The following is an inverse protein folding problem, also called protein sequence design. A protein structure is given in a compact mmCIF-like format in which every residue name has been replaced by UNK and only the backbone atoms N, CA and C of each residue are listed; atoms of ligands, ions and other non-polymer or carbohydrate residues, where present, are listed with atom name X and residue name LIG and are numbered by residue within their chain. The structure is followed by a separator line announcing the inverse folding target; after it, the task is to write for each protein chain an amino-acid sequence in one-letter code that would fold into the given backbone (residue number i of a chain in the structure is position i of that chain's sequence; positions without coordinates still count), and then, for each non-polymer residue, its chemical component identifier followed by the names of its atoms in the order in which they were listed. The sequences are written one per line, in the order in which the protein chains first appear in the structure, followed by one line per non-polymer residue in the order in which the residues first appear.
data_IF_984509242740
#
_entry.id   IF_984509242740
#
_cell.length_a   1.000
_cell.length_b   1.000
_cell.length_c   1.000
_cell.angle_alpha   90.00
_cell.angle_beta   90.00
_cell.angle_gamma   90.00
#
_symmetry.space_group_name_H-M   'P 1'
#
loop_
_entity.id
_entity.type
_entity.pdbx_description
1 polymer ?
#
# COMPACT_ATOMS: atom_id res chain seq x y z
N UNK A 1 36.88 44.65 -0.92
CA UNK A 1 37.35 43.69 -1.49
C UNK A 1 38.34 42.44 -0.71
N UNK A 2 39.34 43.17 -0.29
CA UNK A 2 40.31 42.16 0.03
C UNK A 2 39.98 41.37 1.06
N UNK A 3 38.83 41.37 1.93
CA UNK A 3 38.71 40.38 2.76
C UNK A 3 37.91 38.90 2.27
N UNK A 4 37.79 39.51 1.02
CA UNK A 4 36.27 38.37 0.27
C UNK A 4 37.63 37.68 -0.72
N UNK A 5 38.96 38.10 -1.12
CA UNK A 5 39.54 37.38 -1.75
C UNK A 5 40.13 36.20 -0.55
N UNK A 6 40.10 36.40 0.76
CA UNK A 6 40.59 35.51 1.57
C UNK A 6 39.70 34.59 1.97
N UNK A 7 38.49 34.94 1.89
CA UNK A 7 37.24 33.50 2.30
C UNK A 7 37.43 32.88 0.77
N UNK A 8 37.46 33.32 -0.55
CA UNK A 8 37.76 32.41 -1.67
C UNK A 8 38.84 31.08 -1.50
N UNK A 9 39.87 31.99 -1.40
CA UNK A 9 41.18 31.38 -1.19
C UNK A 9 41.26 29.63 -0.11
N UNK A 10 40.70 30.38 1.14
CA UNK A 10 40.57 29.34 2.51
C UNK A 10 39.64 28.34 1.63
N UNK A 11 38.55 28.78 1.35
CA UNK A 11 37.69 28.06 0.44
C UNK A 11 37.98 26.81 -0.75
N UNK A 12 38.58 27.35 -1.32
CA UNK A 12 39.55 26.91 -2.93
C UNK A 12 40.01 25.16 -2.05
N UNK A 13 41.05 25.95 -0.99
CA UNK A 13 42.00 25.57 -0.63
C UNK A 13 41.76 23.92 0.18
N UNK A 14 40.11 24.31 0.82
CA UNK A 14 39.48 22.76 1.66
C UNK A 14 38.97 22.35 0.79
N UNK A 15 38.46 22.61 -0.23
CA UNK A 15 38.12 21.81 -1.38
C UNK A 15 39.07 20.90 -2.08
N UNK A 16 40.39 21.54 -2.01
CA UNK A 16 41.39 20.46 -2.63
C UNK A 16 41.75 19.53 -1.44
N UNK A 17 41.80 19.73 -0.12
CA UNK A 17 42.21 18.91 0.66
C UNK A 17 40.90 17.89 1.29
N UNK A 18 40.09 18.04 0.53
CA UNK A 18 39.07 16.92 0.43
C UNK A 18 39.18 16.26 -0.48
N UNK A 19 39.29 16.66 -1.70
CA UNK A 19 39.70 15.64 -2.99
C UNK A 19 40.30 14.90 -2.69
N UNK A 20 41.49 15.30 -2.13
CA UNK A 20 43.35 14.77 -2.42
C UNK A 20 42.78 13.68 -0.97
N UNK A 21 42.16 13.82 -0.08
CA UNK A 21 41.60 12.26 0.90
C UNK A 21 40.25 11.61 0.04
N UNK A 22 39.77 11.54 -1.05
CA UNK A 22 39.01 10.81 -0.86
C UNK A 22 39.64 10.20 -2.30
N UNK A 23 40.87 10.36 -2.98
CA UNK A 23 41.77 9.90 -4.25
C UNK A 23 42.47 8.86 -3.57
N UNK A 24 42.78 8.40 -2.18
CA UNK A 24 44.10 7.23 -1.79
C UNK A 24 42.84 6.10 -0.69
N UNK A 25 42.01 5.96 -1.48
CA UNK A 25 41.14 4.55 -1.10
C UNK A 25 40.89 3.83 -2.15
N UNK A 26 41.67 3.39 -3.32
CA UNK A 26 41.00 2.25 -4.01
C UNK A 26 42.11 1.69 -4.33
N UNK A 27 43.20 0.46 -3.75
CA UNK A 27 43.98 -0.81 -3.92
C UNK A 27 43.25 -1.73 -4.22
N UNK A 28 42.96 -1.95 -5.23
CA UNK A 28 42.90 -3.25 -6.15
C UNK A 28 43.76 -4.39 -5.86
N UNK A 29 43.81 -5.62 -5.31
CA UNK A 29 45.08 -6.53 -5.09
C UNK A 29 44.47 -7.03 -6.37
N UNK A 30 45.53 -7.09 -7.80
CA UNK A 30 45.43 -8.15 -8.95
C UNK A 30 46.52 -9.48 -8.51
N UNK A 31 45.56 -10.47 -8.84
CA UNK A 31 46.69 -12.00 -8.51
C UNK A 31 46.00 -12.50 -9.58
N UNK A 32 46.94 -12.86 -10.04
CA UNK A 32 47.13 -13.79 -11.62
C UNK A 32 46.72 -14.85 -11.63
N UNK A 33 46.24 -15.57 -12.78
CA UNK A 33 46.63 -16.87 -13.40
C UNK A 33 47.25 -17.66 -13.38
N UNK A 34 45.71 -18.69 -13.43
CA UNK A 34 46.27 -20.22 -14.14
C UNK A 34 46.63 -21.74 -13.42
N UNK A 35 45.36 -22.46 -13.15
CA UNK A 35 45.88 -23.42 -14.11
C UNK A 35 44.28 -24.03 -14.01
N UNK A 36 44.08 -24.99 -15.82
CA UNK A 36 42.97 -25.76 -15.77
C UNK A 36 43.40 -27.46 -15.03
N UNK A 37 42.02 -28.07 -14.67
CA UNK A 37 42.14 -28.85 -14.07
C UNK A 37 41.01 -29.44 -14.65
N UNK A 38 40.39 -30.51 -15.66
CA UNK A 38 39.10 -31.20 -16.12
C UNK A 38 39.68 -32.29 -15.04
N UNK A 39 38.67 -32.31 -14.17
CA UNK A 39 38.03 -33.77 -13.77
C UNK A 39 36.54 -34.39 -14.41
N UNK A 40 37.09 -35.46 -15.11
CA UNK A 40 36.31 -36.49 -15.80
C UNK A 40 35.36 -37.27 -15.04
N UNK A 41 34.80 -37.10 -14.81
CA UNK A 41 33.29 -37.45 -13.95
C UNK A 41 32.57 -39.26 -14.98
N UNK A 42 33.30 -39.45 -14.94
CA UNK A 42 32.27 -41.03 -15.58
C UNK A 42 33.32 -42.48 -15.57
N UNK A 43 33.51 -42.89 -14.41
CA UNK A 43 33.39 -44.79 -14.75
C UNK A 43 33.74 -45.39 -12.93
N UNK A 44 33.01 -46.81 -13.47
CA UNK A 44 33.25 -47.96 -12.03
C UNK A 44 32.19 -47.75 -11.54
N UNK A 45 31.24 -47.98 -10.86
CA UNK A 45 30.65 -49.64 -10.91
C UNK A 45 31.43 -50.67 -9.93
N UNK A 46 30.66 -51.12 -8.92
CA UNK A 46 30.70 -52.49 -9.10
C UNK A 46 30.10 -52.64 -7.43
N UNK A 47 28.45 -53.38 -7.55
CA UNK A 47 28.48 -54.80 -6.28
C UNK A 47 29.07 -54.79 -4.62
N UNK A 48 28.21 -54.80 -4.24
CA UNK A 48 28.43 -55.67 -3.21
C UNK A 48 27.12 -55.60 -2.26
N UNK A 49 26.31 -56.82 -2.08
CA UNK A 49 24.55 -57.46 -1.51
C UNK A 49 25.47 -57.92 0.00
N UNK A 50 23.59 -57.84 0.60
CA UNK A 50 23.87 -58.90 1.98
C UNK A 50 24.21 -58.21 3.24
N UNK A 51 23.05 -58.48 4.32
CA UNK A 51 23.08 -58.54 5.44
C UNK A 51 21.82 -58.08 5.79
N UNK A 52 20.90 -59.15 6.73
CA UNK A 52 19.83 -59.24 6.92
C UNK A 52 20.46 -58.93 8.39
N UNK A 53 19.11 -58.86 9.59
CA UNK A 53 19.32 -58.99 10.90
C UNK A 53 17.74 -58.91 11.48
N UNK A 54 16.95 -59.42 11.32
CA UNK A 54 16.19 -59.95 12.51
C UNK A 54 16.31 -59.45 14.02
N UNK A 55 15.50 -58.39 14.81
CA UNK A 55 14.90 -58.36 16.21
C UNK A 55 13.80 -58.31 16.13
N UNK A 56 13.44 -58.94 17.06
CA UNK A 56 11.87 -59.45 17.35
C UNK A 56 11.21 -58.69 18.36
N UNK A 57 10.34 -57.97 18.54
CA UNK A 57 9.22 -57.70 19.64
C UNK A 57 9.35 -57.08 20.93
N UNK A 58 8.73 -55.77 21.27
CA UNK A 58 7.96 -56.37 22.32
C UNK A 58 6.82 -54.92 22.68
N UNK A 59 5.32 -55.04 21.97
CA UNK A 59 4.08 -55.29 22.66
C UNK A 59 3.74 -54.69 24.06
N UNK A 60 2.85 -53.52 24.27
CA UNK A 60 2.25 -53.48 25.21
C UNK A 60 1.08 -53.22 24.49
N UNK A 61 0.18 -53.75 24.87
CA UNK A 61 -1.92 -53.53 24.37
C UNK A 61 -2.44 -52.64 25.00
N UNK A 62 -3.24 -51.87 23.92
CA UNK A 62 -4.87 -52.45 24.29
C UNK A 62 -5.80 -51.78 25.22
N UNK A 63 -6.84 -51.24 24.84
CA UNK A 63 -7.94 -51.46 23.99
C UNK A 63 -9.11 -50.23 23.44
N UNK A 64 -8.98 -50.22 22.02
CA UNK A 64 -10.72 -50.23 22.17
C UNK A 64 -11.83 -49.22 21.72
N UNK A 65 -12.47 -48.78 20.81
CA UNK A 65 -13.33 -48.05 20.19
C UNK A 65 -14.93 -48.85 21.21
N UNK A 66 -15.95 -47.37 21.45
CA UNK A 66 -16.95 -47.82 20.44
C UNK A 66 -17.65 -46.74 21.38
N UNK A 67 -19.02 -45.96 20.93
CA UNK A 67 -20.37 -46.13 20.71
C UNK A 67 -20.95 -45.18 20.26
N UNK A 68 -21.64 -44.56 19.24
CA UNK A 68 -23.12 -44.10 18.51
C UNK A 68 -23.80 -43.59 20.20
N UNK A 69 -24.23 -42.37 19.97
CA UNK A 69 -25.43 -41.91 21.21
C UNK A 69 -26.16 -40.73 20.11
N UNK A 70 -27.11 -41.29 19.38
CA UNK A 70 -28.35 -40.38 18.99
C UNK A 70 -29.07 -39.48 20.33
N UNK A 71 -29.38 -38.00 19.98
CA UNK A 71 -30.47 -37.68 21.08
C UNK A 71 -31.74 -37.58 20.74
N UNK A 72 -32.74 -38.31 20.54
CA UNK A 72 -34.32 -37.63 20.12
C UNK A 72 -34.41 -36.21 21.04
N UNK A 73 -34.77 -35.47 20.71
CA UNK A 73 -35.76 -34.14 21.19
C UNK A 73 -37.18 -34.29 20.66
N UNK A 74 -38.25 -34.84 21.63
CA UNK A 74 -39.32 -35.08 21.91
C UNK A 74 -40.18 -34.10 22.08
N UNK A 75 -41.36 -33.62 21.56
CA UNK A 75 -42.61 -32.30 21.64
C UNK A 75 -42.87 -32.08 22.71
N UNK A 76 -43.38 -30.93 22.92
CA UNK A 76 -44.68 -30.41 22.93
C UNK A 76 -45.12 -29.08 24.02
N UNK A 77 -45.23 -28.32 23.46
CA UNK A 77 -46.61 -27.49 23.16
C UNK A 77 -47.36 -26.63 23.51
N UNK A 78 -47.31 -25.48 23.43
CA UNK A 78 -48.65 -24.48 23.58
C UNK A 78 -48.89 -24.52 24.97
N UNK A 79 -48.95 -23.25 25.39
CA UNK A 79 -50.10 -21.83 25.53
C UNK A 79 -50.22 -20.87 25.29
N UNK A 80 -51.10 -19.80 24.71
CA UNK A 80 -51.69 -18.26 24.37
C UNK A 80 -51.56 -17.36 25.26
N UNK A 81 -51.66 -15.76 24.98
CA UNK A 81 -52.29 -14.73 24.98
C UNK A 81 -51.04 -13.53 25.94
N UNK A 82 -50.70 -12.47 25.14
CA UNK A 82 -52.05 -11.50 25.35
C UNK A 82 -51.54 -10.36 24.50
N UNK A 83 -52.48 -9.66 23.73
CA UNK A 83 -52.40 -8.67 23.29
C UNK A 83 -52.20 -7.21 23.91
N UNK A 84 -50.99 -6.25 23.49
CA UNK A 84 -51.64 -4.95 24.47
C UNK A 84 -50.83 -3.63 23.16
N UNK A 85 -51.98 -3.34 22.52
CA UNK A 85 -51.76 -2.17 21.57
C UNK A 85 -50.84 -0.66 22.37
N UNK A 86 -49.71 -0.43 21.82
CA UNK A 86 -49.21 1.10 22.36
C UNK A 86 -49.29 2.07 21.41
N UNK A 87 -50.43 3.21 21.05
CA UNK A 87 -50.54 4.18 20.20
C UNK A 87 -48.74 5.26 20.63
N UNK A 88 -48.14 5.27 19.44
CA UNK A 88 -46.97 6.58 19.29
C UNK A 88 -47.66 7.53 18.64
N UNK A 89 -48.20 8.31 18.92
CA UNK A 89 -48.08 9.56 18.29
C UNK A 89 -47.19 10.65 17.91
N UNK A 90 -47.22 11.02 16.47
CA UNK A 90 -46.15 11.68 16.53
C UNK A 90 -46.72 13.49 16.39
N UNK A 91 -45.46 14.12 17.51
CA UNK A 91 -45.61 15.24 17.65
C UNK A 91 -44.17 16.07 17.32
N UNK A 92 -44.22 17.05 16.30
CA UNK A 92 -43.40 18.13 15.93
C UNK A 92 -43.16 19.18 16.95
N UNK A 93 -42.16 19.36 17.71
CA UNK A 93 -41.79 20.70 17.80
C UNK A 93 -40.78 20.97 17.50
N UNK A 94 -41.04 22.34 17.01
CA UNK A 94 -40.12 23.68 16.44
C UNK A 94 -39.78 24.30 17.49
N UNK A 95 -38.68 25.10 18.01
CA UNK A 95 -38.32 26.17 19.23
C UNK A 95 -36.94 26.39 18.44
N UNK A 96 -36.99 27.64 18.20
CA UNK A 96 -35.91 28.49 18.13
C UNK A 96 -35.63 29.44 19.08
N UNK A 97 -34.38 29.56 20.23
CA UNK A 97 -34.24 30.08 20.77
C UNK A 97 -32.44 30.58 20.71
N UNK A 98 -31.78 30.95 20.32
CA UNK A 98 -30.42 31.95 20.93
C UNK A 98 -29.70 31.63 22.37
N UNK A 99 -28.63 30.47 22.40
CA UNK A 99 -27.97 30.96 23.54
C UNK A 99 -26.69 31.27 23.12
N UNK A 100 -25.61 32.08 23.02
CA UNK A 100 -24.20 32.61 22.83
C UNK A 100 -23.24 31.17 23.99
N UNK A 101 -22.80 30.50 23.30
CA UNK A 101 -21.21 29.36 23.73
C UNK A 101 -20.48 29.79 23.33
N UNK A 102 -19.22 30.28 23.10
CA UNK A 102 -17.64 30.14 22.92
C UNK A 102 -17.47 28.87 23.11
N UNK A 103 -17.16 28.10 22.03
CA UNK A 103 -16.25 26.88 22.43
C UNK A 103 -15.52 27.02 21.22
N UNK A 104 -13.84 27.63 21.34
CA UNK A 104 -12.99 27.63 21.00
C UNK A 104 -12.86 26.25 20.35
N UNK A 105 -12.43 25.90 19.22
CA UNK A 105 -12.43 24.74 18.46
C UNK A 105 -11.05 24.53 18.50
N UNK A 106 -10.38 23.72 18.88
CA UNK A 106 -9.01 22.61 18.38
C UNK A 106 -9.21 22.39 17.28
N UNK A 107 -9.75 22.72 15.82
CA UNK A 107 -9.52 22.09 15.00
C UNK A 107 -7.72 22.59 14.01
N UNK A 108 -6.89 22.12 13.78
CA UNK A 108 -6.36 22.59 13.13
C UNK A 108 -6.27 23.56 11.61
N UNK A 109 -6.39 24.98 11.49
CA UNK A 109 -6.52 25.26 10.58
C UNK A 109 -5.39 25.59 9.86
N UNK A 110 -5.05 24.61 8.81
CA UNK A 110 -4.47 24.62 7.39
C UNK A 110 -4.02 25.86 6.91
N UNK A 111 -2.76 26.70 7.49
CA UNK A 111 -3.07 28.11 6.82
C UNK A 111 -3.40 28.65 5.37
N UNK A 112 -4.38 29.53 5.59
CA UNK A 112 -4.89 29.51 3.84
C UNK A 112 -3.78 29.70 2.74
N UNK A 113 -2.64 30.10 3.72
CA UNK A 113 -1.44 29.73 2.45
C UNK A 113 -0.97 28.70 2.11
N UNK A 114 -1.14 27.10 3.01
CA UNK A 114 -0.40 26.14 2.85
C UNK A 114 -1.88 25.98 2.09
N UNK A 115 -2.99 25.83 1.89
CA UNK A 115 -3.60 25.65 0.83
C UNK A 115 -3.45 26.41 -0.54
N UNK A 116 -3.40 27.09 -0.49
CA UNK A 116 -2.82 27.71 -1.93
C UNK A 116 -1.43 27.18 -2.34
N UNK A 117 -0.30 26.83 -1.94
CA UNK A 117 0.54 26.28 -1.89
C UNK A 117 0.02 24.71 -2.32
N UNK A 118 -0.42 24.03 -1.63
CA UNK A 118 -0.87 22.72 -2.67
C UNK A 118 -1.31 22.76 -3.33
N UNK A 119 -2.54 23.64 -3.61
CA UNK A 119 -3.50 23.84 -5.13
C UNK A 119 -2.30 24.59 -6.16
N UNK A 120 -1.42 25.01 -5.24
CA UNK A 120 -0.07 25.50 -6.68
C UNK A 120 0.78 24.36 -6.98
N UNK A 121 0.70 23.65 -6.25
CA UNK A 121 1.82 22.37 -6.61
C UNK A 121 1.23 21.42 -7.51
N UNK A 122 0.29 21.29 -7.02
CA UNK A 122 -0.91 20.21 -7.95
C UNK A 122 -1.48 20.61 -9.15
N UNK A 123 -1.56 22.23 -9.49
CA UNK A 123 -1.87 22.75 -10.95
C UNK A 123 -0.14 22.73 -11.39
N UNK A 124 0.30 23.43 -11.07
CA UNK A 124 1.89 23.78 -11.71
C UNK A 124 2.39 22.16 -12.05
N UNK A 125 2.09 21.25 -10.97
CA UNK A 125 2.55 20.03 -11.09
C UNK A 125 1.98 19.26 -12.58
N UNK A 126 0.63 19.11 -12.50
CA UNK A 126 0.04 18.58 -13.49
C UNK A 126 0.69 19.17 -14.96
N UNK A 127 0.30 20.39 -15.08
CA UNK A 127 0.74 21.58 -16.49
C UNK A 127 2.57 21.09 -16.65
N UNK A 128 3.44 21.33 -15.36
CA UNK A 128 4.91 20.29 -16.00
C UNK A 128 4.70 19.57 -16.62
N UNK A 129 4.42 18.61 -16.09
CA UNK A 129 4.12 16.83 -16.69
C UNK A 129 3.29 16.82 -17.78
N UNK A 130 2.19 17.39 -18.60
CA UNK A 130 1.53 17.53 -19.13
C UNK A 130 0.05 16.56 -19.27
N UNK A 131 -0.09 16.67 -18.03
CA UNK A 131 -1.33 15.89 -17.53
C UNK A 131 -2.20 16.68 -17.95
N UNK A 132 -3.52 16.38 -18.35
CA UNK A 132 -4.98 16.56 -18.38
C UNK A 132 -5.98 16.56 -17.21
N UNK A 133 -6.81 17.31 -16.34
CA UNK A 133 -7.32 16.60 -15.34
C UNK A 133 -8.80 16.54 -15.35
N UNK A 134 -9.20 15.51 -14.72
CA UNK A 134 -10.51 14.74 -15.15
C UNK A 134 -11.82 15.67 -14.68
N UNK A 135 -13.02 15.74 -14.94
CA UNK A 135 -13.93 16.42 -14.89
C UNK A 135 -13.83 16.56 -13.08
N UNK A 136 -14.34 15.46 -12.09
CA UNK A 136 -14.45 15.11 -10.99
C UNK A 136 -12.79 16.40 -10.06
N UNK A 137 -12.01 15.85 -10.56
CA UNK A 137 -10.93 16.66 -10.17
C UNK A 137 -11.06 17.94 -10.73
N UNK A 138 -11.28 18.66 -11.49
CA UNK A 138 -11.64 19.90 -11.90
C UNK A 138 -12.05 20.63 -11.06
N UNK A 139 -13.38 20.12 -10.64
CA UNK A 139 -14.55 20.61 -10.17
C UNK A 139 -14.33 20.64 -8.21
N UNK A 140 -13.62 19.81 -8.01
CA UNK A 140 -12.86 19.91 -6.20
C UNK A 140 -12.17 21.06 -6.59
N UNK A 141 -10.85 21.08 -7.52
CA UNK A 141 -10.13 22.14 -7.40
C UNK A 141 -11.23 23.93 -8.01
N UNK A 142 -11.95 23.76 -8.68
CA UNK A 142 -12.79 24.66 -8.83
C UNK A 142 -13.30 25.27 -7.42
N UNK A 143 -13.61 24.34 -6.43
CA UNK A 143 -14.22 24.28 -5.19
C UNK A 143 -13.02 24.63 -4.24
N UNK A 144 -11.86 24.33 -4.44
CA UNK A 144 -10.90 24.85 -3.47
C UNK A 144 -10.23 26.10 -3.86
N UNK A 145 -10.39 26.60 -5.13
CA UNK A 145 -10.05 28.04 -5.59
C UNK A 145 -11.18 28.75 -5.24
N UNK A 146 -12.50 28.53 -5.10
CA UNK A 146 -13.45 29.77 -4.79
C UNK A 146 -13.68 29.70 -3.06
N UNK A 147 -12.68 28.59 -2.45
CA UNK A 147 -12.48 28.88 -0.93
C UNK A 147 -11.09 29.96 -0.36
N UNK A 148 -10.37 29.99 -1.39
CA UNK A 148 -9.87 31.02 -1.82
C UNK A 148 -9.88 32.04 -1.75
N UNK A 149 -10.75 32.06 -2.82
CA UNK A 149 -10.95 33.85 -3.10
C UNK A 149 -12.30 34.33 -2.10
N UNK A 150 -12.90 33.92 -1.42
CA UNK A 150 -13.86 33.72 -0.33
C UNK A 150 -13.77 33.85 0.70
N UNK A 151 -12.35 33.87 1.09
CA UNK A 151 -11.53 34.16 2.43
C UNK A 151 -10.16 35.43 2.14
N UNK A 152 -10.43 36.14 0.93
CA UNK A 152 -9.77 37.07 0.67
C UNK A 152 -8.26 36.96 0.26
N UNK A 153 -7.90 35.65 -0.50
CA UNK A 153 -7.20 35.70 -1.08
C UNK A 153 -6.60 36.27 -2.34
N UNK A 154 -5.13 36.55 -2.66
CA UNK A 154 -4.90 37.04 -3.69
C UNK A 154 -5.38 36.74 -5.33
N UNK A 155 -6.47 37.38 -5.31
CA UNK A 155 -7.26 37.20 -6.59
C UNK A 155 -6.64 37.36 -8.05
N UNK A 156 -5.52 38.10 -8.22
CA UNK A 156 -4.75 37.47 -9.49
C UNK A 156 -3.83 36.21 -9.08
N UNK A 157 -3.59 35.67 -8.01
CA UNK A 157 -2.91 34.37 -7.86
C UNK A 157 -3.68 33.30 -8.12
N UNK A 158 -5.28 33.45 -8.07
CA UNK A 158 -6.23 32.35 -7.61
C UNK A 158 -6.71 32.62 -9.42
N UNK A 159 -6.33 33.52 -9.97
CA UNK A 159 -6.41 33.27 -11.37
C UNK A 159 -5.78 33.16 -12.57
N UNK A 160 -4.32 33.56 -11.97
CA UNK A 160 -3.11 32.41 -12.58
C UNK A 160 -3.85 30.65 -12.34
N UNK A 161 -3.86 30.72 -11.24
CA UNK A 161 -4.56 28.84 -11.11
C UNK A 161 -5.57 28.89 -11.75
N UNK A 162 -6.63 29.54 -12.17
CA UNK A 162 -7.84 29.56 -12.50
C UNK A 162 -7.13 29.25 -13.98
N UNK A 163 -6.64 30.08 -14.71
CA UNK A 163 -6.04 29.76 -15.80
C UNK A 163 -5.41 28.74 -16.25
N UNK A 164 -4.16 28.20 -15.33
CA UNK A 164 -3.75 26.48 -15.27
C UNK A 164 -4.60 25.96 -15.67
N UNK A 165 -5.66 25.88 -14.42
CA UNK A 165 -7.17 24.73 -14.35
C UNK A 165 -7.32 24.57 -15.82
N UNK A 166 -8.08 26.04 -16.35
CA UNK A 166 -8.74 25.69 -17.83
C UNK A 166 -7.92 25.07 -18.88
N UNK A 167 -6.75 25.19 -18.83
CA UNK A 167 -6.01 24.88 -19.68
C UNK A 167 -5.65 23.27 -19.64
N UNK A 168 -5.40 22.71 -18.28
CA UNK A 168 -5.77 21.55 -17.88
C UNK A 168 -6.61 20.68 -18.16
N UNK A 169 -8.08 21.32 -18.57
CA UNK A 169 -9.38 20.90 -18.91
C UNK A 169 -9.52 21.30 -20.59
N UNK A 170 -9.22 22.37 -20.84
CA UNK A 170 -9.19 22.25 -21.94
C UNK A 170 -8.80 21.58 -23.02
N UNK A 171 -7.00 21.09 -22.47
CA UNK A 171 -7.26 19.73 -23.66
C UNK A 171 -7.12 18.59 -23.59
N UNK A 172 -8.34 18.56 -22.24
CA UNK A 172 -9.31 17.44 -22.16
C UNK A 172 -10.44 17.31 -23.42
N UNK A 173 -10.91 18.49 -23.20
CA UNK A 173 -12.10 18.65 -24.96
C UNK A 173 -11.27 18.67 -25.66
N UNK A 174 -10.61 18.76 -26.59
CA UNK A 174 -9.80 18.46 -27.32
C UNK A 174 -9.67 17.15 -28.17
N UNK A 175 -9.02 16.06 -26.79
CA UNK A 175 -8.66 14.85 -26.83
C UNK A 175 -10.90 14.21 -26.91
N UNK A 176 -11.07 14.26 -28.23
CA UNK A 176 -12.31 13.49 -28.20
C UNK A 176 -12.45 12.28 -27.25
N UNK A 177 -12.97 12.10 -26.09
CA UNK A 177 -12.75 10.44 -25.29
C UNK A 177 -12.82 9.24 -26.62
N UNK A 178 -11.05 8.89 -26.88
CA UNK A 178 -10.65 8.07 -27.84
C UNK A 178 -10.32 7.23 -26.55
N UNK A 179 -11.14 6.85 -25.29
CA UNK A 179 -11.48 5.52 -24.88
C UNK A 179 -11.13 4.53 -25.73
N UNK A 180 -9.41 4.79 -25.64
CA UNK A 180 -8.45 3.10 -26.44
C UNK A 180 -9.72 1.99 -26.02
N UNK A 181 -10.28 1.86 -26.71
CA UNK A 181 -10.36 -0.04 -26.06
C UNK A 181 -9.69 -0.88 -25.95
N UNK A 182 -8.73 -0.90 -24.89
CA UNK A 182 -7.58 -1.40 -24.86
C UNK A 182 -7.75 -3.13 -24.93
N UNK A 183 -7.99 -3.77 -25.48
CA UNK A 183 -7.64 -5.16 -25.66
C UNK A 183 -6.80 -5.90 -24.43
N UNK A 184 -7.06 -6.51 -23.60
CA UNK A 184 -5.93 -7.27 -22.92
C UNK A 184 -4.51 -7.07 -22.74
N UNK A 185 -4.41 -6.56 -21.30
CA UNK A 185 -2.93 -5.74 -20.99
C UNK A 185 -1.90 -6.92 -21.68
N UNK A 186 -1.28 -6.33 -22.51
CA UNK A 186 0.51 -6.49 -23.10
C UNK A 186 1.38 -5.72 -22.09
N UNK A 187 0.85 -6.21 -20.84
CA UNK A 187 1.77 -5.79 -19.62
C UNK A 187 3.37 -6.12 -20.14
N UNK A 188 4.29 -4.84 -20.16
CA UNK A 188 5.77 -4.84 -20.56
C UNK A 188 6.46 -5.44 -19.23
N UNK A 189 7.59 -6.32 -19.31
CA UNK A 189 8.23 -7.34 -19.32
C UNK A 189 9.35 -6.18 -18.19
N UNK A 190 9.28 -6.04 -17.05
CA UNK A 190 10.13 -5.92 -16.35
C UNK A 190 10.31 -6.28 -14.73
N UNK A 191 11.00 -7.11 -14.63
CA UNK A 191 11.36 -7.66 -12.94
C UNK A 191 11.88 -7.02 -12.00
N UNK A 192 12.18 -5.17 -12.12
CA UNK A 192 12.77 -4.67 -11.77
C UNK A 192 12.30 -3.10 -11.71
N UNK A 193 11.09 -2.74 -11.75
CA UNK A 193 10.92 -1.45 -11.45
C UNK A 193 11.30 -0.59 -10.90
N UNK A 194 11.37 0.89 -10.96
CA UNK A 194 11.90 1.64 -10.12
C UNK A 194 10.91 2.66 -9.69
N UNK A 195 10.33 2.34 -8.60
CA UNK A 195 9.14 3.45 -7.70
C UNK A 195 10.18 4.38 -7.06
N UNK A 196 9.66 5.68 -8.32
CA UNK A 196 10.16 6.93 -8.13
C UNK A 196 8.90 8.04 -7.50
N UNK A 197 8.13 7.62 -7.07
CA UNK A 197 7.44 8.76 -5.82
C UNK A 197 7.11 7.72 -4.47
N UNK A 198 6.51 8.23 -3.79
CA UNK A 198 6.31 7.64 -2.09
C UNK A 198 4.95 7.26 -2.22
N UNK A 199 4.39 6.36 -1.88
CA UNK A 199 3.17 5.61 -1.69
C UNK A 199 2.19 6.38 -0.89
N UNK A 200 2.67 7.43 -0.47
CA UNK A 200 1.70 8.29 1.05
C UNK A 200 2.98 9.25 1.31
N UNK A 201 1.94 10.36 2.25
CA UNK A 201 3.09 11.58 2.57
C UNK A 201 3.82 10.65 3.71
N UNK A 202 5.26 10.44 3.49
CA UNK A 202 6.11 9.10 4.59
C UNK A 202 5.80 10.39 6.28
N UNK A 203 6.22 11.83 5.90
CA UNK A 203 5.99 12.50 7.36
C UNK A 203 4.71 12.28 8.25
N UNK A 204 3.71 11.84 8.10
CA UNK A 204 2.56 11.43 8.68
C UNK A 204 2.44 9.84 9.18
N UNK A 205 3.60 8.78 8.89
CA UNK A 205 3.53 7.32 8.99
C UNK A 205 4.60 7.27 10.58
N UNK A 206 3.95 7.23 11.30
CA UNK A 206 4.60 6.65 12.66
C UNK A 206 5.82 5.64 13.09
N UNK A 207 4.99 4.18 12.12
CA UNK A 207 6.61 3.39 11.92
C UNK A 207 5.37 2.17 10.60
N UNK A 208 6.77 1.75 10.38
CA UNK A 208 6.09 0.59 9.44
C UNK A 208 6.62 -0.75 9.89
N UNK A 209 5.81 -1.81 9.77
CA UNK A 209 5.84 -2.68 10.06
C UNK A 209 6.17 -3.92 8.77
N UNK A 210 7.28 -4.31 8.52
CA UNK A 210 7.74 -4.70 7.50
C UNK A 210 6.99 -5.90 6.71
N UNK A 211 6.59 -6.66 5.63
CA UNK A 211 6.30 -7.78 4.84
C UNK A 211 6.99 -8.95 5.36
N UNK A 212 6.55 -9.80 6.11
CA UNK A 212 6.89 -11.60 6.47
C UNK A 212 6.78 -11.53 7.67
N UNK A 213 6.10 -10.64 8.69
CA UNK A 213 5.71 -10.48 9.91
C UNK A 213 4.66 -11.99 10.32
N UNK A 214 5.11 -12.63 10.94
CA UNK A 214 4.11 -14.06 11.52
C UNK A 214 3.50 -13.50 12.81
N UNK A 215 2.33 -13.64 12.45
CA UNK A 215 1.32 -13.18 14.15
C UNK A 215 1.26 -14.56 14.60
N UNK A 216 0.49 -14.16 15.95
CA UNK A 216 0.20 -15.40 16.71
C UNK A 216 -1.21 -16.50 15.75
N UNK A 217 -0.81 -17.74 16.00
CA UNK A 217 -1.44 -18.78 15.05
C UNK A 217 -0.70 -19.17 14.31
N UNK A 218 0.64 -17.89 13.58
CA UNK A 218 1.29 -18.72 12.75
C UNK A 218 1.23 -17.85 11.25
N UNK A 219 -0.06 -17.12 11.47
CA UNK A 219 -0.29 -16.31 10.09
C UNK A 219 0.68 -15.42 9.57
N UNK A 220 1.27 -15.90 8.63
CA UNK A 220 2.08 -14.98 7.79
C UNK A 220 1.42 -13.84 7.47
N UNK A 221 2.19 -12.25 6.96
CA UNK A 221 1.52 -11.47 6.69
C UNK A 221 2.66 -10.98 5.19
N UNK A 222 1.96 -11.58 4.25
CA UNK A 222 3.12 -10.82 3.10
C UNK A 222 3.09 -9.82 2.55
N UNK A 223 2.71 -8.71 3.31
CA UNK A 223 2.43 -7.44 3.29
C UNK A 223 2.87 -6.49 4.58
N UNK A 224 3.59 -5.14 4.40
CA UNK A 224 3.81 -4.43 5.16
C UNK A 224 2.28 -3.32 5.94
N UNK A 225 2.55 -3.09 7.08
CA UNK A 225 1.69 -2.08 7.74
C UNK A 225 2.07 -1.17 7.84
N UNK A 226 1.32 -0.17 7.46
CA UNK A 226 1.58 1.18 7.25
C UNK A 226 0.79 2.01 8.73
N UNK A 227 1.91 2.55 9.58
CA UNK A 227 1.02 3.06 10.77
C UNK A 227 0.89 3.92 10.44
N UNK A 228 -0.19 5.39 11.06
CA UNK A 228 -0.72 6.24 10.63
C UNK A 228 -0.37 7.04 12.08
N UNK A 229 0.41 8.38 12.03
CA UNK A 229 0.80 8.65 13.10
C UNK A 229 -0.34 9.49 13.95
N UNK A 230 -1.85 9.98 13.55
CA UNK A 230 -2.17 11.15 13.63
C UNK A 230 -3.65 10.09 13.80
N UNK A 231 -3.71 9.39 12.91
CA UNK A 231 -4.99 8.37 12.48
C UNK A 231 -5.97 8.89 11.74
N UNK A 232 -5.02 10.52 11.13
CA UNK A 232 -6.00 10.84 10.37
C UNK A 232 -5.73 10.67 8.90
N UNK A 233 -6.61 11.16 7.82
CA UNK A 233 -6.33 10.76 6.77
C UNK A 233 -5.52 11.22 5.74
N UNK A 234 -4.71 10.65 4.65
CA UNK A 234 -3.77 10.55 4.45
C UNK A 234 -3.69 10.30 2.89
N UNK A 235 -3.23 10.71 1.60
CA UNK A 235 -2.88 10.57 0.10
C UNK A 235 -2.54 9.01 0.09
N UNK A 236 -3.05 8.39 -0.70
CA UNK A 236 -2.50 7.16 -1.33
C UNK A 236 -1.71 7.34 -3.05
N UNK A 237 -0.80 7.03 -3.36
CA UNK A 237 -0.22 7.72 -4.69
C UNK A 237 0.39 6.31 -5.68
N UNK A 238 0.17 6.32 -6.21
CA UNK A 238 0.92 5.57 -7.37
C UNK A 238 2.61 5.63 -7.40
N UNK A 239 3.53 4.37 -7.22
CA UNK A 239 4.77 4.86 -6.57
C UNK A 239 5.29 4.73 -8.32
N UNK A 240 4.85 4.23 -9.61
CA UNK A 240 5.27 3.37 -10.57
C UNK A 240 4.18 3.87 -11.30
N UNK A 241 4.47 3.85 -12.53
CA UNK A 241 3.44 3.73 -13.89
C UNK A 241 2.74 2.30 -13.52
N UNK A 242 1.18 2.13 -13.61
CA UNK A 242 0.82 0.98 -12.81
C UNK A 242 -0.67 0.86 -13.32
N UNK A 243 -1.51 -0.21 -13.33
CA UNK A 243 -2.86 -0.30 -13.94
C UNK A 243 -3.42 -1.67 -13.15
N UNK A 244 -4.76 -1.06 -12.52
CA UNK A 244 -5.42 -1.66 -11.83
C UNK A 244 -5.77 -3.41 -12.50
N UNK A 245 -5.49 -4.31 -12.08
CA UNK A 245 -5.32 -5.53 -12.38
C UNK A 245 -6.61 -6.48 -11.63
N UNK A 246 -6.83 -6.06 -10.43
CA UNK A 246 -8.00 -6.44 -9.58
C UNK A 246 -8.40 -5.67 -8.46
N UNK A 247 -9.32 -5.66 -8.17
CA UNK A 247 -10.18 -4.95 -6.96
C UNK A 247 -10.82 -5.74 -6.03
N UNK A 248 -11.35 -5.37 -4.89
CA UNK A 248 -12.47 -5.90 -4.28
C UNK A 248 -13.09 -4.62 -3.08
N UNK A 249 -14.58 -4.33 -3.29
CA UNK A 249 -14.85 -3.72 -1.96
C UNK A 249 -15.64 -4.28 -1.28
N UNK A 250 -15.30 -4.19 0.58
CA UNK A 250 -15.84 -5.36 0.84
C UNK A 250 -15.89 -4.57 2.49
N UNK A 251 -16.34 -5.38 3.39
CA UNK A 251 -16.43 -5.13 4.96
C UNK A 251 -16.28 -6.37 5.50
N UNK A 252 -15.56 -6.20 6.73
CA UNK A 252 -15.68 -7.38 7.75
C UNK A 252 -16.00 -7.10 9.43
N UNK A 253 -16.77 -6.96 9.31
CA UNK A 253 -17.93 -6.21 10.21
C UNK A 253 -17.09 -6.73 12.07
N UNK A 254 -16.68 -7.82 11.91
CA UNK A 254 -16.12 -7.82 13.36
C UNK A 254 -14.61 -7.16 13.58
N UNK A 255 -13.94 -6.76 12.80
CA UNK A 255 -12.92 -6.18 12.52
C UNK A 255 -12.59 -4.32 11.92
N UNK A 256 -14.09 -4.09 11.25
CA UNK A 256 -14.68 -2.92 10.73
C UNK A 256 -15.77 -2.25 10.84
N UNK A 257 -15.96 -1.20 10.92
CA UNK A 257 -17.23 -0.55 10.94
C UNK A 257 -17.58 0.15 9.97
N UNK A 258 -16.11 0.33 8.80
CA UNK A 258 -16.40 0.74 7.29
C UNK A 258 -15.95 -0.21 6.40
N UNK A 259 -16.85 0.07 5.18
CA UNK A 259 -16.51 -0.85 4.12
C UNK A 259 -14.96 0.09 3.51
N UNK A 260 -14.60 -0.81 2.98
CA UNK A 260 -13.08 -0.75 2.35
C UNK A 260 -12.83 -1.49 1.10
N UNK A 261 -11.19 -0.88 0.51
CA UNK A 261 -11.25 -1.50 -1.01
C UNK A 261 -10.21 -2.21 -0.81
N UNK A 262 -9.67 -3.14 -1.24
CA UNK A 262 -8.21 -3.96 -1.69
C UNK A 262 -8.01 -3.91 -3.21
N UNK A 263 -7.02 -3.01 -3.35
CA UNK A 263 -6.95 -3.05 -4.81
C UNK A 263 -5.36 -3.37 -5.06
N UNK A 264 -5.01 -4.04 -6.37
CA UNK A 264 -4.11 -4.78 -7.01
C UNK A 264 -3.81 -4.17 -8.00
N UNK A 265 -2.66 -3.77 -8.66
CA UNK A 265 -2.17 -2.64 -9.69
C UNK A 265 -1.14 -3.40 -10.33
N UNK A 266 -0.76 -4.13 -11.57
CA UNK A 266 0.11 -4.79 -12.23
C UNK A 266 1.16 -3.18 -13.33
N UNK A 267 2.21 -3.53 -12.44
CA UNK A 267 3.32 -2.83 -12.72
C UNK A 267 4.28 -3.13 -13.77
N UNK A 268 4.44 -4.66 -13.82
CA UNK A 268 5.07 -5.32 -15.51
C UNK A 268 4.60 -6.53 -15.47
N UNK A 269 4.83 -7.51 -16.18
CA UNK A 269 4.51 -8.88 -16.55
C UNK A 269 4.68 -9.53 -15.52
N UNK A 270 5.30 -9.50 -14.13
CA UNK A 270 6.23 -9.68 -13.46
C UNK A 270 5.84 -8.96 -11.68
N UNK A 271 5.42 -7.72 -11.84
CA UNK A 271 5.36 -7.32 -10.68
C UNK A 271 3.78 -6.80 -10.33
N UNK A 272 3.27 -6.96 -8.93
CA UNK A 272 2.05 -6.20 -8.77
C UNK A 272 2.36 -5.56 -7.00
N UNK A 273 1.50 -4.97 -7.19
CA UNK A 273 1.77 -4.31 -6.14
C UNK A 273 -0.26 -4.32 -5.27
N UNK A 274 0.01 -4.15 -4.10
CA UNK A 274 -1.00 -4.24 -2.67
C UNK A 274 -1.41 -2.99 -2.75
N UNK A 275 -2.60 -2.64 -2.72
CA UNK A 275 -2.93 -1.20 -1.58
C UNK A 275 -4.33 -2.25 -0.89
N UNK A 276 -3.99 -2.32 0.70
CA UNK A 276 -5.39 -2.63 1.61
C UNK A 276 -6.01 -1.32 1.98
N UNK A 277 -7.62 -1.71 2.95
CA UNK A 277 -7.70 -0.38 3.82
C UNK A 277 -7.75 0.48 3.23
N UNK A 278 -7.94 0.84 1.63
CA UNK A 278 -8.27 1.80 1.21
C UNK A 278 -9.91 2.23 1.41
N UNK A 279 -9.75 3.95 2.04
CA UNK A 279 -11.42 4.09 2.12
C UNK A 279 -11.96 4.81 0.66
N UNK A 280 -11.07 5.56 0.46
CA UNK A 280 -11.42 6.52 -0.61
C UNK A 280 -10.72 6.45 -2.12
N UNK A 281 -11.04 5.99 -2.50
CA UNK A 281 -10.96 5.48 -3.91
C UNK A 281 -11.10 6.72 -4.80
N UNK A 282 -10.29 7.02 -6.35
CA UNK A 282 -10.57 8.25 -6.57
C UNK A 282 -11.94 7.64 -7.41
N UNK A 283 -12.20 8.87 -8.29
CA UNK A 283 -13.78 8.34 -9.09
C UNK A 283 -13.49 7.12 -10.15
N UNK A 284 -12.28 7.29 -10.83
CA UNK A 284 -11.73 6.59 -11.73
C UNK A 284 -12.25 5.16 -11.54
N UNK A 285 -11.32 4.67 -10.11
CA UNK A 285 -11.65 3.18 -9.44
C UNK A 285 -12.70 2.98 -9.52
N UNK A 286 -14.19 3.91 -8.57
CA UNK A 286 -14.69 3.53 -7.88
C UNK A 286 -16.29 3.52 -9.42
N UNK A 287 -15.41 3.88 -10.38
CA UNK A 287 -16.35 3.64 -12.02
C UNK A 287 -16.26 2.24 -12.29
N UNK A 288 -15.50 1.31 -12.10
CA UNK A 288 -14.66 -0.17 -12.11
C UNK A 288 -14.59 -0.53 -11.43
N UNK A 289 -14.99 -1.07 -10.46
CA UNK A 289 -14.98 -1.84 -9.66
C UNK A 289 -16.68 -1.95 -8.49
N UNK A 290 -16.93 -2.92 -8.04
CA UNK A 290 -18.45 -3.13 -7.28
C UNK A 290 -18.96 -1.42 -6.53
N UNK A 291 -19.27 -1.42 -6.52
CA UNK A 291 -20.01 0.02 -5.51
C UNK A 291 -20.70 -0.92 -4.46
N UNK A 292 -21.46 -2.38 -4.27
CA UNK A 292 -21.63 -2.45 -2.80
C UNK A 292 -20.53 -3.28 -2.16
N UNK A 293 -20.00 -3.44 -0.87
CA UNK A 293 -19.59 -4.07 -0.41
C UNK A 293 -19.58 -5.01 0.12
N UNK A 294 -18.79 -6.47 -0.40
CA UNK A 294 -19.03 -7.62 -0.01
C UNK A 294 -19.20 -7.90 1.66
N UNK A 295 -20.19 -8.96 2.39
CA UNK A 295 -19.77 -9.29 3.76
C UNK A 295 -18.38 -10.15 3.72
N UNK A 296 -17.76 -9.75 4.83
CA UNK A 296 -16.86 -10.77 4.93
C UNK A 296 -16.15 -12.00 3.84
N UNK A 297 -16.14 -10.75 2.98
CA UNK A 297 -15.36 -11.64 1.92
C UNK A 297 -14.46 -10.81 1.04
N UNK A 298 -13.50 -10.65 1.14
CA UNK A 298 -12.18 -10.17 0.04
C UNK A 298 -12.06 -10.46 -1.13
N UNK A 299 -12.28 -11.54 -1.71
CA UNK A 299 -11.78 -11.68 -3.10
C UNK A 299 -12.41 -10.28 -3.79
N UNK A 300 -10.88 -11.04 -5.12
CA UNK A 300 -10.75 -9.48 -5.69
C UNK A 300 -11.51 -10.19 -7.20
N UNK A 301 -11.94 -8.76 -7.55
CA UNK A 301 -12.77 -9.19 -9.08
C UNK A 301 -11.74 -8.08 -10.43
N UNK A 302 -11.20 -8.61 -11.46
CA UNK A 302 -10.93 -7.88 -12.48
C UNK A 302 -12.17 -6.20 -12.63
N UNK A 303 -11.39 -4.97 -12.73
CA UNK A 303 -12.02 -4.03 -13.34
C UNK A 303 -13.00 -4.17 -14.64
N UNK A 304 -13.72 -3.85 -14.54
CA UNK A 304 -14.46 -3.61 -16.33
C UNK A 304 -14.20 -3.54 -17.27
N UNK A 305 -13.27 -2.43 -17.03
CA UNK A 305 -12.59 -1.73 -18.19
C UNK A 305 -11.23 -1.36 -17.31
N UNK A 306 -10.09 -1.37 -18.39
CA UNK A 306 -8.52 -1.14 -17.67
C UNK A 306 -8.65 0.49 -17.22
N UNK A 307 -8.24 0.61 -15.80
CA UNK A 307 -7.15 1.98 -15.80
C UNK A 307 -6.06 2.09 -14.60
N UNK A 308 -5.29 2.66 -15.73
CA UNK A 308 -4.12 2.89 -15.35
C UNK A 308 -3.58 4.64 -14.86
N UNK A 309 -2.54 3.93 -14.02
CA UNK A 309 -1.99 5.69 -13.43
C UNK A 309 -0.38 5.84 -13.50
N UNK A 310 -0.19 7.08 -13.43
CA UNK A 310 1.41 7.23 -13.76
C UNK A 310 1.80 7.98 -12.05
N UNK A 311 3.06 6.89 -12.42
CA UNK A 311 3.81 7.69 -11.11
C UNK A 311 3.43 8.96 -9.80
N UNK A 312 3.01 9.38 -9.23
CA UNK A 312 2.06 10.56 -8.36
C UNK A 312 1.37 10.53 -8.37
N UNK A 313 0.09 9.73 -9.51
CA UNK A 313 -0.95 10.35 -9.28
C UNK A 313 -1.26 10.01 -8.35
N UNK A 314 -2.42 10.91 -7.28
CA UNK A 314 -3.26 10.20 -5.94
C UNK A 314 -4.08 9.27 -6.65
N UNK A 315 -4.72 7.96 -6.01
CA UNK A 315 -4.98 7.09 -6.48
C UNK A 315 -6.26 6.54 -5.50
N UNK A 316 -6.23 7.30 -4.49
CA UNK A 316 -6.96 6.91 -2.44
C UNK A 316 -6.88 8.12 -2.00
N UNK A 317 -7.76 8.04 -0.83
CA UNK A 317 -7.36 8.47 0.52
C UNK A 317 -7.51 7.27 1.14
N UNK A 318 -7.27 7.16 2.40
CA UNK A 318 -7.33 6.39 3.87
C UNK A 318 -7.22 7.06 4.92
N UNK A 319 -7.61 6.95 6.05
CA UNK A 319 -7.48 6.73 7.26
C UNK A 319 -6.45 5.17 8.30
N UNK A 320 -6.81 4.30 7.26
CA UNK A 320 -6.47 3.07 7.77
C UNK A 320 -7.14 1.81 8.18
N UNK A 321 -7.01 1.22 9.30
CA UNK A 321 -8.09 0.55 10.09
C UNK A 321 -8.53 1.45 11.18
N UNK A 322 -10.02 0.93 12.00
CA UNK A 322 -10.78 1.58 12.03
C UNK A 322 -10.18 2.25 13.85
N UNK A 323 -9.07 0.55 14.26
CA UNK A 323 -8.30 0.36 15.79
C UNK A 323 -7.30 0.59 15.61
N UNK A 324 -6.15 0.41 14.32
CA UNK A 324 -5.07 0.23 14.57
C UNK A 324 -4.53 1.78 13.24
N UNK A 325 -5.12 2.28 12.69
CA UNK A 325 -5.10 3.92 11.91
C UNK A 325 -3.71 3.24 11.22
N UNK A 326 -3.93 1.82 10.30
CA UNK A 326 -2.84 0.80 9.70
C UNK A 326 -3.35 0.53 8.11
N UNK A 327 -2.60 0.54 7.02
CA UNK A 327 -3.27 0.08 6.04
C UNK A 327 -1.87 -0.27 5.16
N UNK A 328 -2.43 -1.30 4.38
CA UNK A 328 -1.38 -2.05 3.80
C UNK A 328 -0.95 -2.15 2.71
N UNK A 329 0.69 -2.44 2.29
CA UNK A 329 1.58 -2.35 1.43
C UNK A 329 1.97 -3.35 0.85
N UNK A 330 1.96 -3.71 -0.06
CA UNK A 330 2.83 -5.32 -0.92
C UNK A 330 2.95 -5.26 -2.00
N UNK A 331 4.35 -5.83 -2.31
CA UNK A 331 4.81 -6.19 -3.47
C UNK A 331 5.10 -7.65 -3.46
N UNK A 332 4.74 -7.59 -5.02
CA UNK A 332 4.50 -9.40 -5.18
C UNK A 332 5.45 -9.68 -6.76
N UNK A 333 6.20 -10.56 -6.93
CA UNK A 333 7.48 -10.48 -8.33
C UNK A 333 7.56 -11.95 -8.48
N UNK A 334 6.74 -12.42 -9.82
CA UNK A 334 6.63 -14.03 -10.18
C UNK A 334 8.28 -14.45 -10.24
N UNK A 335 9.13 -13.96 -10.70
CA UNK A 335 10.47 -13.67 -11.04
C UNK A 335 11.46 -14.58 -8.95
N UNK A 336 10.39 -14.04 -8.05
CA UNK A 336 11.15 -14.18 -7.21
C UNK A 336 10.76 -16.07 -6.63
N UNK A 337 11.60 -16.61 -6.16
CA UNK A 337 11.48 -18.13 -5.98
C UNK A 337 10.87 -17.79 -4.60
N UNK A 338 9.34 -18.92 -4.04
CA UNK A 338 9.07 -18.46 -2.91
C UNK A 338 9.81 -19.37 -1.82
N UNK A 339 9.92 -18.07 -0.52
CA UNK A 339 10.59 -18.63 0.34
C UNK A 339 10.38 -19.77 1.07
N UNK A 340 11.50 -20.70 1.47
CA UNK A 340 11.63 -21.70 1.63
C UNK A 340 10.71 -22.12 3.15
N UNK A 341 10.57 -20.79 4.16
CA UNK A 341 9.98 -21.03 5.50
C UNK A 341 8.10 -20.91 5.15
N UNK A 342 8.22 -20.09 3.52
CA UNK A 342 6.66 -20.49 3.57
C UNK A 342 5.69 -21.67 3.31
N UNK A 343 6.78 -22.84 2.99
CA UNK A 343 6.39 -24.16 2.24
C UNK A 343 5.76 -25.11 3.28
N UNK A 344 5.28 -24.75 4.37
CA UNK A 344 4.83 -25.35 5.25
C UNK A 344 3.82 -24.04 5.83
N UNK A 345 3.58 -23.24 5.41
CA UNK A 345 2.33 -22.13 6.33
C UNK A 345 0.67 -22.58 5.59
N UNK A 346 0.04 -23.78 5.85
CA UNK A 346 -1.43 -23.84 6.00
C UNK A 346 -2.12 -22.28 5.58
N UNK A 347 -2.61 -22.27 4.36
CA UNK A 347 -3.44 -21.07 3.78
C UNK A 347 -3.01 -19.58 3.24
N UNK A 348 -1.85 -20.17 2.75
CA UNK A 348 -1.00 -19.02 2.50
C UNK A 348 -0.82 -19.48 0.36
N UNK A 349 -1.67 -18.15 0.47
CA UNK A 349 -2.35 -18.14 -1.39
C UNK A 349 -0.34 -17.90 -1.70
N UNK A 350 -0.62 -18.74 -3.73
CA UNK A 350 0.37 -18.64 -4.25
C UNK A 350 1.10 -17.41 -5.00
N UNK A 351 0.56 -16.28 -4.29
CA UNK A 351 0.76 -15.12 -4.74
C UNK A 351 1.61 -14.36 -3.44
N UNK A 352 0.85 -15.09 -2.09
CA UNK A 352 1.98 -14.39 -1.21
C UNK A 352 3.14 -15.15 -1.08
N UNK A 353 3.54 -15.64 -1.40
CA UNK A 353 4.69 -17.05 -1.27
C UNK A 353 5.59 -16.38 -2.10
N UNK A 354 5.40 -15.05 -2.87
CA UNK A 354 5.84 -14.51 -3.80
C UNK A 354 6.35 -12.86 -3.61
N UNK A 355 5.60 -12.58 -2.20
CA UNK A 355 5.58 -11.65 -1.57
C UNK A 355 7.59 -11.04 -1.77
N UNK A 356 7.93 -9.47 -1.81
CA UNK A 356 9.20 -9.00 -1.56
C UNK A 356 9.11 -8.10 -1.15
N UNK A 357 10.29 -7.74 -0.69
CA UNK A 357 10.70 -6.09 -0.18
C UNK A 357 10.48 -5.26 -1.05
N UNK A 358 8.86 -4.51 -1.07
CA UNK A 358 8.32 -3.51 -1.71
C UNK A 358 9.41 -1.72 -1.88
N UNK A 359 9.85 -1.91 -0.73
CA UNK A 359 10.70 -0.86 0.08
C UNK A 359 12.36 -0.54 -1.11
N UNK A 360 12.91 -2.23 -1.82
CA UNK A 360 13.69 -2.13 -2.15
C UNK A 360 13.73 -2.01 -3.98
N UNK A 361 12.45 -1.87 -4.40
CA UNK A 361 11.90 -1.38 -5.66
C UNK A 361 12.53 0.52 -5.62
N UNK A 362 12.28 1.70 -4.40
CA UNK A 362 12.51 2.65 -4.44
C UNK A 362 13.92 3.22 -4.73
N UNK A 363 13.91 4.23 -5.18
CA UNK A 363 14.74 4.82 -5.63
C UNK A 363 15.80 4.91 -3.81
N UNK A 364 17.18 5.03 -4.00
CA UNK A 364 18.35 5.14 -3.05
C UNK A 364 17.84 6.31 -1.81
N UNK A 365 16.77 7.18 -1.71
CA UNK A 365 16.70 8.25 -1.22
C UNK A 365 15.33 7.83 -0.22
N UNK A 366 14.50 7.51 -1.06
CA UNK A 366 13.26 7.14 -0.74
C UNK A 366 13.42 5.69 0.18
N UNK A 367 14.11 4.82 -0.49
CA UNK A 367 13.76 3.69 0.11
C UNK A 367 15.21 3.83 1.61
N UNK A 368 15.74 4.98 1.83
CA UNK A 368 16.57 4.70 2.99
C UNK A 368 15.37 5.55 4.11
N UNK A 369 14.45 6.78 3.76
CA UNK A 369 13.05 7.29 4.03
C UNK A 369 12.27 6.31 5.26
N UNK A 370 11.87 5.38 4.13
CA UNK A 370 10.99 4.23 4.51
C UNK A 370 11.62 3.34 5.45
N UNK A 371 12.65 2.86 5.00
CA UNK A 371 13.76 1.86 6.27
C UNK A 371 13.98 2.34 7.33
N UNK A 372 14.03 3.82 7.84
CA UNK A 372 13.94 4.13 8.88
C UNK A 372 12.94 4.55 9.83
N UNK A 373 11.77 3.94 9.40
CA UNK A 373 10.73 3.51 9.66
C UNK A 373 10.33 2.64 10.29
N UNK A 374 11.10 1.38 9.76
CA UNK A 374 10.76 -0.21 10.21
C UNK A 374 11.13 -0.41 11.69
N UNK A 375 9.69 -1.22 12.32
CA UNK A 375 9.80 -1.61 13.62
C UNK A 375 9.36 -2.81 13.71
N UNK A 376 10.50 -3.84 14.14
CA UNK A 376 9.84 -5.30 14.22
C UNK A 376 9.33 -5.64 15.83
N UNK A 377 9.22 -4.67 16.05
CA UNK A 377 8.81 -5.28 17.86
C UNK A 377 6.84 -5.31 17.20
N UNK A 378 6.17 -5.93 17.05
CA UNK A 378 4.65 -6.46 17.65
C UNK A 378 4.44 -7.21 18.57
N UNK A 379 5.17 -7.10 19.58
CA UNK A 379 4.67 -7.59 20.81
C UNK A 379 4.89 -9.12 21.21
N UNK A 380 5.54 -9.75 20.27
CA UNK A 380 6.10 -11.22 20.19
C UNK A 380 7.65 -11.49 19.51
N UNK A 381 7.77 -13.30 20.48
CA UNK A 381 8.81 -13.53 19.91
C UNK A 381 8.63 -13.93 18.39
N UNK A 382 8.82 -12.94 17.47
CA UNK A 382 8.78 -13.10 15.90
C UNK A 382 9.87 -13.46 15.41
N UNK A 383 9.79 -15.07 14.84
CA UNK A 383 10.03 -15.53 13.67
C UNK A 383 9.90 -14.73 12.61
N UNK A 384 10.55 -13.69 11.64
CA UNK A 384 10.37 -12.94 10.50
C UNK A 384 10.18 -14.04 9.48
N UNK A 385 10.12 -13.73 8.43
CA UNK A 385 10.20 -14.34 6.77
C UNK A 385 11.05 -12.70 6.30
N UNK A 386 12.44 -12.93 6.31
CA UNK A 386 13.30 -11.54 5.92
C UNK A 386 13.20 -11.19 4.27
N UNK A 387 11.62 -10.76 3.82
CA UNK A 387 11.71 -10.45 2.60
C UNK A 387 12.33 -9.27 2.55
N UNK A 388 12.47 -8.54 3.54
CA UNK A 388 13.38 -6.81 4.03
C UNK A 388 14.28 -7.11 4.55
N UNK A 389 15.58 -7.07 4.16
CA UNK A 389 16.72 -6.55 5.04
C UNK A 389 16.49 -5.35 5.52
N UNK A 390 16.95 -5.64 7.34
CA UNK A 390 16.48 -4.72 8.33
C UNK A 390 17.61 -4.25 8.57
#
# INVERSE_FOLDING_TARGET
MQKIIIIIAIFVTLIFVVYANISMRFDVPETSNGLSESIDVNKAIIDDKRGERHVKTTQIDQPDEAVLGTVQNNDSSVIAGVEENMIVQHESNIINSDTNTVFEGVGSTQSINDQFIALEQELVGAQGSGLYLSSGHSERITGDLLDLENNDYNKDEIERLRTILTSLTVGSNNHSENFVLGTQSTCESNPSPIFTNDITDVSRLAKITPPGTIFDGGVVKSHSYLWIQDGKKVPVYAPVDMTLSSASHYITPQHSSVPQFLLFFEVSCEVEIKFDHILEPVEALLAVIPTNPAVDDSRTQAPSIPVSFKAGDIIAYTSGTDDAHNWDFGVYNTTISPNPVTNGVSNLEEIDKRADCGYDYFSIDKRSAYRNLFQVNIGGSMTSIPYCSI
#
